data_IF_076548161627
#
_entry.id   IF_076548161627
#
_cell.length_a   1.000
_cell.length_b   1.000
_cell.length_c   1.000
_cell.angle_alpha   90.00
_cell.angle_beta   90.00
_cell.angle_gamma   90.00
#
_symmetry.space_group_name_H-M   'P 1'
#
loop_
_entity.id
_entity.type
_entity.pdbx_description
1 polymer ?
#
# COMPACT_ATOMS: atom_id res chain seq x y z
N UNK A 1 -16.92 28.96 -12.64
CA UNK A 1 -15.41 27.72 -12.41
C UNK A 1 -15.84 26.65 -12.91
N UNK A 2 -15.22 25.86 -13.26
CA UNK A 2 -15.16 24.41 -13.58
C UNK A 2 -14.24 24.03 -12.84
N UNK A 3 -14.41 23.14 -11.93
CA UNK A 3 -13.82 22.32 -11.25
C UNK A 3 -13.08 21.52 -11.95
N UNK A 4 -10.80 21.70 -12.16
CA UNK A 4 -10.65 20.58 -12.98
C UNK A 4 -9.98 19.70 -12.95
N UNK A 5 -10.90 18.78 -11.41
CA UNK A 5 -11.05 17.10 -11.06
C UNK A 5 -11.87 16.79 -10.59
N UNK A 6 -11.91 15.67 -10.19
CA UNK A 6 -13.19 14.73 -9.17
C UNK A 6 -12.54 14.22 -8.45
N UNK A 7 -13.32 13.75 -7.82
CA UNK A 7 -13.28 13.42 -6.27
C UNK A 7 -13.82 11.86 -6.44
N UNK A 8 -12.87 10.54 -5.90
CA UNK A 8 -13.50 9.74 -5.52
C UNK A 8 -13.18 8.40 -4.52
N UNK A 9 -13.42 7.59 -4.08
CA UNK A 9 -12.85 6.60 -2.96
C UNK A 9 -12.69 5.64 -3.59
N UNK A 10 -11.48 4.26 -3.62
CA UNK A 10 -11.45 3.06 -4.13
C UNK A 10 -10.55 2.49 -3.11
N UNK A 11 -10.72 0.87 -2.97
CA UNK A 11 -9.73 0.37 -2.46
C UNK A 11 -8.87 0.13 -2.66
N UNK A 12 -7.16 -0.01 -1.83
CA UNK A 12 -6.14 -0.31 -1.60
C UNK A 12 -6.16 -1.57 -2.03
N UNK A 13 -6.45 -2.77 -1.87
CA UNK A 13 -6.00 -3.44 -3.01
C UNK A 13 -6.71 -3.53 -4.58
N UNK A 14 -7.53 -2.43 -4.83
CA UNK A 14 -8.02 -2.06 -6.47
C UNK A 14 -6.48 -1.26 -6.41
N UNK A 15 -5.97 -0.04 -5.69
CA UNK A 15 -5.03 0.58 -6.59
C UNK A 15 -4.10 -0.06 -6.66
N UNK A 16 -3.67 -1.05 -5.81
CA UNK A 16 -2.23 -1.53 -6.21
C UNK A 16 -2.35 -2.54 -7.03
N UNK A 17 -3.69 -3.25 -7.27
CA UNK A 17 -3.86 -4.11 -8.69
C UNK A 17 -3.92 -2.66 -10.11
N UNK A 18 -4.80 -1.69 -10.13
CA UNK A 18 -4.05 -1.19 -11.15
C UNK A 18 -2.77 -0.63 -11.43
N UNK A 19 -2.13 -0.65 -10.23
CA UNK A 19 -0.22 -0.54 -10.79
C UNK A 19 0.34 -1.58 -10.96
N UNK A 20 0.21 -2.78 -10.46
CA UNK A 20 0.42 -3.97 -10.83
C UNK A 20 -0.30 -4.44 -12.36
N UNK A 21 -0.88 -4.17 -12.17
CA UNK A 21 -1.21 -4.46 -14.02
C UNK A 21 -0.75 -3.64 -14.96
N UNK A 22 -0.34 -2.22 -14.96
CA UNK A 22 -0.18 -0.98 -15.39
C UNK A 22 -0.33 -0.18 -15.92
N UNK A 23 -2.29 -0.54 -15.49
CA UNK A 23 -3.14 0.54 -15.45
C UNK A 23 -3.07 1.72 -15.44
N UNK A 24 -2.12 2.02 -13.78
CA UNK A 24 -1.90 3.18 -13.41
C UNK A 24 -0.47 3.29 -13.38
N UNK A 25 0.42 4.14 -14.07
CA UNK A 25 1.73 4.36 -14.41
C UNK A 25 2.47 5.08 -13.07
N UNK A 26 3.21 4.74 -12.50
CA UNK A 26 4.03 5.50 -11.63
C UNK A 26 5.29 6.31 -12.33
N UNK A 27 5.70 7.34 -12.59
CA UNK A 27 6.49 7.69 -13.14
C UNK A 27 7.75 7.25 -12.52
N UNK A 28 8.20 7.80 -11.20
CA UNK A 28 9.06 7.73 -10.34
C UNK A 28 9.33 6.18 -10.10
N UNK A 29 8.68 5.21 -10.78
CA UNK A 29 9.34 3.60 -10.68
C UNK A 29 10.81 3.54 -10.87
N UNK A 30 11.79 4.64 -11.64
CA UNK A 30 13.17 4.47 -11.97
C UNK A 30 14.13 5.11 -11.18
N UNK A 31 13.22 6.38 -10.31
CA UNK A 31 13.89 7.05 -9.43
C UNK A 31 14.00 6.00 -7.88
N UNK A 32 14.90 6.42 -7.33
CA UNK A 32 15.09 5.90 -5.88
C UNK A 32 14.22 6.26 -5.38
N UNK A 33 13.50 5.24 -4.46
CA UNK A 33 12.49 5.26 -3.23
C UNK A 33 13.43 6.22 -1.84
N UNK A 34 13.07 7.08 -1.29
CA UNK A 34 13.50 7.94 -0.60
C UNK A 34 13.03 7.77 0.70
N UNK A 35 11.73 7.46 1.10
CA UNK A 35 11.21 7.28 2.30
C UNK A 35 11.91 6.75 3.36
N UNK A 36 12.28 6.43 4.14
CA UNK A 36 12.83 5.50 5.36
C UNK A 36 12.29 4.30 5.73
N UNK A 37 12.24 3.33 5.98
CA UNK A 37 11.67 1.92 6.20
C UNK A 37 10.76 2.17 7.52
N UNK A 38 11.05 3.47 8.59
CA UNK A 38 10.27 3.40 9.38
C UNK A 38 8.96 3.84 9.02
N UNK A 39 8.79 4.71 7.90
CA UNK A 39 8.22 5.83 7.27
C UNK A 39 6.69 4.53 6.63
N UNK A 40 7.81 3.67 5.99
CA UNK A 40 6.76 2.89 5.74
C UNK A 40 5.99 1.78 6.18
N UNK A 41 6.31 1.51 7.74
CA UNK A 41 5.89 1.48 9.43
C UNK A 41 4.83 1.86 9.64
N UNK A 42 5.40 3.13 9.38
CA UNK A 42 4.24 4.31 10.11
C UNK A 42 2.77 4.09 8.99
N UNK A 43 3.23 3.88 7.77
CA UNK A 43 1.86 4.04 6.69
C UNK A 43 0.88 2.81 7.35
N UNK A 44 1.77 1.75 7.36
CA UNK A 44 1.64 0.48 8.12
C UNK A 44 -0.03 0.92 8.93
N UNK A 45 1.00 1.03 10.40
CA UNK A 45 0.37 1.39 11.13
C UNK A 45 -1.04 2.20 11.58
N UNK A 46 -0.92 3.25 10.63
CA UNK A 46 -1.83 4.77 10.19
C UNK A 46 -3.35 3.50 9.42
N UNK A 47 -2.97 2.71 8.52
CA UNK A 47 -3.88 2.09 8.02
C UNK A 47 -4.76 1.00 8.75
N UNK A 48 -3.93 0.19 9.41
CA UNK A 48 -4.12 -0.68 10.87
C UNK A 48 -5.57 0.05 11.84
N UNK A 49 -4.82 1.57 12.07
CA UNK A 49 -5.92 2.22 12.84
C UNK A 49 -6.63 2.85 12.16
N UNK A 50 -7.11 2.97 10.74
CA UNK A 50 -7.84 3.61 10.59
C UNK A 50 -8.02 5.00 9.95
N UNK A 51 -6.67 5.07 10.07
CA UNK A 51 -6.74 7.15 9.97
C UNK A 51 -6.22 7.01 8.38
N UNK A 52 -6.92 8.42 8.48
CA UNK A 52 -6.14 8.86 7.06
C UNK A 52 -5.24 8.85 6.50
N UNK A 53 -5.40 8.14 5.01
CA UNK A 53 -3.73 8.07 4.34
C UNK A 53 -3.79 8.93 3.46
N UNK A 54 -4.45 10.12 3.28
CA UNK A 54 -4.46 11.31 2.07
C UNK A 54 -5.20 11.08 1.42
N UNK A 55 -5.08 11.78 0.00
CA UNK A 55 -5.54 11.30 -1.21
C UNK A 55 -4.15 11.05 -2.19
N UNK A 56 -5.11 10.20 -3.27
CA UNK A 56 -3.48 10.26 -4.39
C UNK A 56 -4.18 11.06 -5.50
N UNK A 57 -3.11 11.21 -6.47
CA UNK A 57 -3.67 12.27 -7.34
C UNK A 57 -3.69 11.51 -8.81
N UNK A 58 -4.23 11.59 -9.71
CA UNK A 58 -4.29 10.61 -10.71
C UNK A 58 -4.38 11.74 -11.90
N UNK A 59 -3.70 12.05 -13.09
CA UNK A 59 -3.81 12.04 -14.35
C UNK A 59 -4.75 11.38 -15.39
N UNK A 60 -5.13 11.51 -16.36
CA UNK A 60 -5.79 10.80 -17.32
C UNK A 60 -5.54 11.32 -18.67
N UNK A 61 -4.90 10.86 -19.54
CA UNK A 61 -5.05 11.24 -21.17
C UNK A 61 -6.44 11.85 -21.58
N UNK A 62 -6.61 12.05 -22.63
CA UNK A 62 -7.82 11.73 -23.45
C UNK A 62 -7.90 10.57 -24.04
N UNK A 63 -9.13 9.84 -24.26
CA UNK A 63 -9.46 8.65 -25.25
C UNK A 63 -8.50 9.43 -26.53
N UNK A 64 -8.44 8.18 -27.36
CA UNK A 64 -7.91 8.24 -28.56
C UNK A 64 -9.02 7.30 -29.62
N UNK A 65 -9.57 7.88 -30.25
CA UNK A 65 -10.25 6.74 -31.75
C UNK A 65 -9.31 6.82 -32.10
N UNK A 66 -9.04 5.18 -32.44
CA UNK A 66 -7.63 4.56 -33.00
C UNK A 66 -8.37 4.04 -34.59
N UNK A 67 -7.82 4.03 -35.86
CA UNK A 67 -8.02 3.91 -36.96
C UNK A 67 -9.31 3.03 -37.56
N UNK A 68 -9.16 1.75 -36.36
CA UNK A 68 -10.18 0.75 -37.38
C UNK A 68 -11.63 0.93 -36.12
N UNK A 69 -11.83 2.29 -35.44
CA UNK A 69 -12.75 2.88 -35.12
C UNK A 69 -13.00 2.17 -33.53
N UNK A 70 -11.78 1.71 -32.88
CA UNK A 70 -11.95 1.34 -31.41
C UNK A 70 -11.47 2.34 -30.61
N UNK A 71 -11.99 2.69 -29.18
CA UNK A 71 -11.67 3.48 -28.50
C UNK A 71 -9.94 2.81 -27.63
N UNK A 72 -9.21 4.05 -27.53
CA UNK A 72 -7.59 3.47 -26.90
C UNK A 72 -8.35 4.27 -25.45
N UNK A 73 -8.19 3.58 -24.17
CA UNK A 73 -8.20 4.29 -22.92
C UNK A 73 -6.96 5.09 -22.45
N UNK A 74 -7.04 6.00 -22.37
CA UNK A 74 -6.40 7.47 -22.13
C UNK A 74 -4.97 6.66 -21.08
N UNK A 75 -4.34 6.93 -20.68
CA UNK A 75 -3.38 6.33 -20.30
C UNK A 75 -3.26 7.16 -18.54
N UNK A 76 -3.60 6.15 -17.48
CA UNK A 76 -3.52 6.70 -16.28
C UNK A 76 -1.98 7.21 -15.29
N UNK A 77 -1.93 7.90 -15.22
CA UNK A 77 -0.06 8.85 -14.65
C UNK A 77 -0.52 9.12 -13.05
N UNK A 78 -0.20 8.30 -11.77
CA UNK A 78 -0.18 9.12 -10.62
C UNK A 78 1.16 10.52 -10.98
N UNK A 79 0.79 11.21 -10.36
CA UNK A 79 0.94 12.62 -10.23
C UNK A 79 1.36 12.94 -9.02
N UNK A 80 0.94 12.48 -7.43
CA UNK A 80 0.87 12.09 -6.18
C UNK A 80 0.68 11.29 -5.50
N UNK A 81 1.60 11.03 -4.19
CA UNK A 81 1.34 9.42 -3.72
C UNK A 81 2.20 8.52 -4.20
N UNK A 82 3.18 8.94 -4.76
CA UNK A 82 3.98 7.84 -5.19
C UNK A 82 4.57 7.02 -4.51
N UNK A 83 5.41 8.14 -3.65
CA UNK A 83 6.25 7.38 -2.34
C UNK A 83 5.27 6.56 -1.45
N UNK A 84 3.72 6.65 -1.05
CA UNK A 84 3.00 5.73 -0.20
C UNK A 84 2.84 4.99 -1.35
N UNK A 85 2.21 4.78 -2.57
CA UNK A 85 1.98 3.84 -2.97
C UNK A 85 3.32 2.50 -2.89
N UNK A 86 4.26 3.50 -3.56
CA UNK A 86 5.98 2.82 -3.12
C UNK A 86 6.12 1.59 -2.03
N UNK A 87 5.55 2.18 -0.86
CA UNK A 87 5.68 1.54 0.20
C UNK A 87 4.76 0.62 0.65
N UNK A 88 3.31 0.57 0.20
CA UNK A 88 2.40 -0.65 -0.08
C UNK A 88 2.73 -1.45 -0.47
N UNK A 89 3.27 -1.08 -1.74
CA UNK A 89 3.66 -2.03 -2.54
C UNK A 89 4.97 -3.44 -2.27
N UNK A 90 6.12 -2.67 -1.65
CA UNK A 90 6.87 -3.11 -1.19
C UNK A 90 6.41 -4.02 0.35
N UNK A 91 5.52 -3.84 0.99
CA UNK A 91 5.18 -3.58 2.36
C UNK A 91 3.96 -4.88 2.46
N UNK A 92 3.26 -5.03 1.42
CA UNK A 92 1.57 -5.52 1.29
C UNK A 92 2.06 -6.37 0.07
N UNK A 93 2.75 -5.81 -0.74
CA UNK A 93 2.51 -7.09 -2.29
C UNK A 93 4.15 -7.84 -2.23
N UNK A 94 5.03 -7.08 -1.08
CA UNK A 94 6.02 -7.87 -1.33
C UNK A 94 7.20 -7.67 -2.18
N UNK A 95 6.90 -6.03 -3.12
CA UNK A 95 7.79 -6.40 -4.22
C UNK A 95 8.97 -5.66 -3.83
N UNK A 96 10.62 -5.44 -4.27
CA UNK A 96 11.38 -4.81 -4.36
C UNK A 96 11.77 -3.62 -4.75
N UNK A 97 11.93 -2.73 -3.97
CA UNK A 97 12.17 -1.34 -4.44
C UNK A 97 13.58 -0.96 -4.46
N UNK A 98 13.63 0.00 -5.66
CA UNK A 98 15.13 0.52 -5.49
C UNK A 98 15.51 1.79 -4.36
N UNK A 99 16.31 1.93 -3.36
CA UNK A 99 16.55 2.52 -2.15
C UNK A 99 17.55 3.93 -2.58
N UNK A 100 17.36 4.66 -2.40
CA UNK A 100 18.33 6.29 -2.40
C UNK A 100 19.88 5.70 -2.53
N UNK A 101 20.16 4.75 -2.16
CA UNK A 101 21.61 3.91 -2.43
C UNK A 101 21.48 3.04 -3.52
N UNK A 102 20.35 2.84 -4.88
CA UNK A 102 20.31 2.46 -5.76
C UNK A 102 20.57 0.92 -5.71
N UNK A 103 20.14 0.33 -4.60
CA UNK A 103 20.05 -1.12 -4.04
C UNK A 103 18.69 -1.45 -4.17
N UNK A 104 18.38 -2.57 -4.82
CA UNK A 104 16.91 -3.26 -4.63
C UNK A 104 17.13 -3.71 -3.73
N UNK A 105 15.74 -3.68 -2.45
CA UNK A 105 15.55 -3.71 -1.31
C UNK A 105 14.25 -4.19 -1.27
N UNK A 106 13.47 -4.89 -0.48
CA UNK A 106 12.14 -5.45 0.00
C UNK A 106 12.29 -4.71 1.50
N UNK A 107 11.20 -3.89 1.97
CA UNK A 107 11.19 -3.33 3.45
C UNK A 107 10.17 -4.55 4.00
N UNK A 108 10.74 -5.02 5.05
CA UNK A 108 9.95 -6.04 5.40
C UNK A 108 9.01 -5.51 6.81
N UNK A 109 7.54 -5.22 6.94
CA UNK A 109 7.16 -4.89 8.10
C UNK A 109 6.52 -6.15 8.76
N UNK A 110 6.99 -6.16 10.45
CA UNK A 110 6.69 -7.41 11.43
C UNK A 110 5.50 -6.76 11.90
N UNK A 111 4.21 -7.59 12.30
CA UNK A 111 3.36 -7.65 12.80
C UNK A 111 3.40 -8.29 14.41
N UNK A 112 3.11 -7.96 15.29
CA UNK A 112 2.30 -8.40 16.17
C UNK A 112 1.19 -8.46 17.08
N UNK A 113 0.60 -9.85 16.77
CA UNK A 113 -0.67 -10.25 16.75
C UNK A 113 -1.14 -10.58 18.50
N UNK A 114 -0.32 -10.23 19.22
CA UNK A 114 -0.59 -10.19 20.66
C UNK A 114 -0.24 -8.98 21.33
N UNK A 115 -0.10 -7.35 20.67
CA UNK A 115 0.22 -6.73 21.26
C UNK A 115 -0.92 -5.53 21.91
N UNK A 116 -0.92 -5.14 23.31
CA UNK A 116 -2.01 -4.86 24.08
C UNK A 116 -1.88 -2.85 23.71
N UNK A 117 -3.16 -2.94 23.89
CA UNK A 117 -3.25 -1.57 23.56
C UNK A 117 -2.96 -0.30 25.02
N UNK A 118 -2.83 -1.54 26.09
CA UNK A 118 -2.82 -0.86 27.38
C UNK A 118 -1.66 -0.67 27.86
N UNK A 119 -0.75 -1.95 27.38
CA UNK A 119 0.93 -1.85 27.70
C UNK A 119 1.65 -0.87 27.22
N UNK A 120 0.97 -0.22 26.13
CA UNK A 120 1.94 0.38 24.96
C UNK A 120 2.39 -0.30 24.29
N UNK A 121 2.28 -1.54 23.65
CA UNK A 121 3.13 -2.36 22.82
C UNK A 121 3.05 -2.37 21.34
N UNK A 122 4.03 -2.09 21.55
CA UNK A 122 4.46 -2.06 18.91
C UNK A 122 3.85 -3.49 18.66
N UNK A 123 2.92 -2.52 17.68
CA UNK A 123 1.56 -3.23 16.72
C UNK A 123 2.72 -3.82 15.76
N UNK A 124 3.82 -2.61 15.24
CA UNK A 124 4.35 -3.04 13.82
C UNK A 124 5.85 -2.89 14.35
N UNK A 125 6.96 -3.42 13.38
CA UNK A 125 8.14 -2.92 13.54
C UNK A 125 8.37 -3.01 12.13
N UNK A 126 9.91 -2.60 11.79
CA UNK A 126 10.50 -3.16 10.52
C UNK A 126 11.23 -4.39 10.89
N UNK A 127 11.25 -5.42 10.45
CA UNK A 127 11.92 -6.45 10.47
C UNK A 127 13.86 -6.53 10.86
N UNK A 128 14.06 -7.30 11.75
CA UNK A 128 15.51 -7.16 12.15
C UNK A 128 15.44 -8.58 12.74
N UNK A 129 16.76 -8.77 13.41
CA UNK A 129 17.50 -9.96 13.86
C UNK A 129 16.38 -10.50 14.79
N UNK A 130 16.23 -9.14 15.63
CA UNK A 130 15.34 -9.71 17.20
C UNK A 130 14.27 -10.21 17.00
N UNK A 131 13.55 -9.70 16.13
CA UNK A 131 12.31 -10.14 15.70
C UNK A 131 12.22 -11.45 14.89
N UNK A 132 13.01 -11.80 14.24
CA UNK A 132 13.02 -13.53 13.51
C UNK A 132 13.14 -14.78 15.01
N UNK A 133 13.55 -14.01 15.59
CA UNK A 133 13.92 -15.02 16.67
C UNK A 133 12.84 -14.86 17.97
N UNK A 134 11.87 -14.29 17.66
CA UNK A 134 10.66 -13.87 18.71
C UNK A 134 9.43 -14.26 18.37
N UNK A 135 9.20 -15.18 18.68
CA UNK A 135 7.97 -16.06 18.34
C UNK A 135 7.00 -15.56 18.13
N UNK A 136 6.20 -14.05 18.99
CA UNK A 136 5.38 -13.52 19.14
C UNK A 136 5.09 -12.77 17.65
N UNK A 137 6.41 -12.26 17.18
CA UNK A 137 5.89 -11.49 15.70
C UNK A 137 5.62 -12.25 14.94
N UNK A 138 4.98 -11.88 13.54
CA UNK A 138 4.58 -12.67 12.21
C UNK A 138 5.90 -11.63 11.70
N UNK A 139 7.31 -12.19 11.07
CA UNK A 139 8.38 -11.49 10.63
C UNK A 139 7.97 -10.30 9.46
N UNK A 140 7.02 -10.96 8.31
CA UNK A 140 7.25 -10.06 7.11
C UNK A 140 5.15 -10.56 6.81
N UNK A 141 4.21 -9.30 6.80
CA UNK A 141 2.85 -9.17 7.13
C UNK A 141 2.94 -9.48 5.57
N UNK A 142 3.58 -9.33 4.17
CA UNK A 142 3.06 -9.53 3.19
C UNK A 142 3.34 -10.86 2.82
N UNK A 143 3.55 -11.81 3.46
CA UNK A 143 3.07 -13.29 3.48
C UNK A 143 1.97 -13.59 3.78
N UNK A 144 1.24 -12.92 4.60
CA UNK A 144 -0.43 -13.06 4.60
C UNK A 144 -0.91 -12.41 3.88
N UNK A 145 -0.33 -11.76 3.01
CA UNK A 145 -1.45 -10.85 1.75
C UNK A 145 -1.56 -11.97 0.16
N UNK A 146 -0.99 -12.75 0.76
CA UNK A 146 -0.79 -14.18 -0.51
C UNK A 146 -1.85 -14.91 -0.97
N UNK A 147 -2.14 -14.71 -2.27
CA UNK A 147 -3.43 -15.24 -2.60
C UNK A 147 -3.77 -16.43 -1.70
N UNK A 148 -2.88 -17.35 -1.97
CA UNK A 148 -2.65 -18.80 -0.87
C UNK A 148 -2.61 -18.82 0.35
N UNK A 149 -2.43 -17.91 0.94
CA UNK A 149 -2.45 -17.54 2.70
C UNK A 149 -3.53 -18.52 3.23
N UNK A 150 -3.09 -19.61 3.92
CA UNK A 150 -4.74 -20.04 4.40
C UNK A 150 -4.24 -19.86 6.28
N UNK A 151 -5.14 -18.94 6.52
CA UNK A 151 -5.52 -17.79 7.43
C UNK A 151 -5.54 -19.33 8.73
N UNK A 152 -6.34 -20.26 8.52
CA UNK A 152 -6.78 -21.07 9.49
C UNK A 152 -5.83 -22.11 9.98
N UNK A 153 -4.91 -22.75 9.06
CA UNK A 153 -3.84 -23.37 9.21
C UNK A 153 -2.55 -22.12 10.23
N UNK A 154 -2.26 -21.12 9.63
CA UNK A 154 -1.63 -19.99 9.92
C UNK A 154 -1.57 -19.89 11.76
N UNK A 155 -2.92 -19.70 11.93
CA UNK A 155 -3.57 -19.14 13.21
C UNK A 155 -3.40 -20.73 14.42
N UNK A 156 -3.50 -21.91 13.43
CA UNK A 156 -3.66 -22.97 14.69
C UNK A 156 -1.88 -23.17 14.97
N UNK A 157 -0.78 -22.97 13.76
CA UNK A 157 0.43 -23.43 14.02
C UNK A 157 1.04 -22.01 14.86
N UNK A 158 0.07 -20.57 14.81
CA UNK A 158 0.82 -19.57 15.53
C UNK A 158 0.39 -19.85 17.20
N UNK A 159 -0.84 -20.53 17.36
CA UNK A 159 -1.35 -20.64 18.88
C UNK A 159 -0.48 -22.06 19.49
N UNK A 160 0.39 -22.79 18.61
CA UNK A 160 0.84 -23.83 18.66
C UNK A 160 2.10 -23.49 19.80
N UNK A 161 2.94 -22.35 18.93
CA UNK A 161 4.11 -21.72 19.49
C UNK A 161 3.74 -20.91 20.65
N UNK A 162 2.56 -20.29 20.53
CA UNK A 162 2.14 -19.47 21.78
C UNK A 162 1.13 -19.85 22.51
N UNK A 163 1.16 -20.77 22.77
CA UNK A 163 -0.15 -22.03 23.84
C UNK A 163 -0.88 -20.70 24.74
N UNK A 164 -0.48 -19.78 25.39
CA UNK A 164 -1.16 -18.97 26.50
C UNK A 164 -2.12 -17.82 25.56
N UNK A 165 -2.33 -17.90 23.73
CA UNK A 165 -3.11 -17.39 23.40
C UNK A 165 -4.65 -18.10 22.46
N UNK A 166 -5.23 -17.49 22.67
CA UNK A 166 -6.62 -17.42 22.26
C UNK A 166 -6.60 -17.79 20.42
N UNK A 167 -6.81 -18.46 20.22
CA UNK A 167 -7.07 -18.49 18.18
C UNK A 167 -8.47 -18.26 17.86
N UNK A 168 -9.35 -17.83 18.53
CA UNK A 168 -10.21 -16.75 18.33
C UNK A 168 -9.89 -15.51 18.24
N UNK A 169 -9.12 -14.78 19.17
CA UNK A 169 -8.05 -13.64 19.46
C UNK A 169 -7.48 -13.36 18.16
N UNK A 170 -6.48 -14.47 17.77
CA UNK A 170 -5.36 -14.25 16.78
C UNK A 170 -6.45 -14.44 15.89
N UNK A 171 -6.86 -14.81 15.27
CA UNK A 171 -7.88 -15.25 13.69
C UNK A 171 -8.76 -13.37 13.53
N UNK A 172 -9.13 -12.84 14.56
CA UNK A 172 -9.91 -11.77 14.56
C UNK A 172 -8.54 -10.50 14.47
N UNK A 173 -7.87 -10.31 15.37
CA UNK A 173 -6.63 -9.59 14.92
C UNK A 173 -5.95 -9.90 13.27
N UNK A 174 -5.78 -11.25 12.87
CA UNK A 174 -5.44 -11.32 11.45
C UNK A 174 -6.77 -11.06 10.43
N UNK A 175 -7.92 -10.58 10.54
CA UNK A 175 -8.61 -10.59 10.12
C UNK A 175 -8.70 -9.09 9.76
N UNK A 176 -8.59 -8.33 10.86
CA UNK A 176 -8.28 -6.86 11.25
C UNK A 176 -6.88 -5.99 10.05
N UNK A 177 -6.04 -6.96 10.55
CA UNK A 177 -4.87 -6.66 9.69
C UNK A 177 -4.52 -7.29 7.57
N UNK A 178 -5.70 -8.02 7.52
CA UNK A 178 -5.73 -8.13 6.42
C UNK A 178 -7.53 -7.29 5.24
N UNK A 179 -8.10 -6.67 6.36
CA UNK A 179 -9.01 -5.89 5.67
C UNK A 179 -8.15 -4.44 6.01
N UNK A 180 -6.82 -4.14 5.94
CA UNK A 180 -6.13 -3.11 5.04
C UNK A 180 -6.30 -3.12 3.66
N UNK A 181 -6.30 -4.19 3.20
CA UNK A 181 -6.54 -3.77 1.74
C UNK A 181 -7.51 -3.16 0.97
N UNK A 182 -9.08 -3.56 2.03
CA UNK A 182 -10.49 -3.35 1.27
C UNK A 182 -10.74 -1.31 2.27
N UNK A 183 -9.41 -0.54 2.89
CA UNK A 183 -8.92 0.27 3.28
C UNK A 183 -9.54 1.51 1.57
N UNK A 184 -10.49 2.41 2.05
CA UNK A 184 -10.97 2.94 1.45
C UNK A 184 -9.90 4.16 1.04
N UNK A 185 -9.41 4.47 -0.12
CA UNK A 185 -8.33 5.88 -0.04
C UNK A 185 -8.86 6.77 -0.91
N UNK A 186 -8.88 7.94 -0.68
CA UNK A 186 -9.31 8.71 -1.87
C UNK A 186 -8.08 9.21 -2.62
N UNK A 187 -9.31 9.09 -3.99
CA UNK A 187 -8.71 9.45 -5.15
C UNK A 187 -9.06 10.71 -6.10
N UNK A 188 -7.99 11.87 -5.79
CA UNK A 188 -8.55 12.97 -7.17
C UNK A 188 -7.96 12.22 -8.20
N UNK A 189 -9.41 12.59 -9.69
CA UNK A 189 -9.19 12.30 -10.75
C UNK A 189 -8.66 13.27 -11.56
N UNK A 190 -7.41 14.19 -12.24
CA UNK A 190 -7.83 15.56 -12.52
C UNK A 190 -8.41 15.20 -14.30
N UNK A 191 -9.27 16.14 -14.39
CA UNK A 191 -9.78 16.46 -15.97
C UNK A 191 -9.47 15.89 -16.94
N UNK A 192 -9.49 15.18 -17.93
CA UNK A 192 -8.98 14.72 -19.20
C UNK A 192 -8.45 15.52 -19.88
N UNK A 193 -9.08 16.48 -20.18
CA UNK A 193 -8.78 17.88 -21.03
C UNK A 193 -8.14 18.65 -20.59
N UNK A 194 -7.17 18.12 -19.46
CA UNK A 194 -5.99 19.41 -19.28
C UNK A 194 -5.00 18.80 -19.74
N UNK A 195 -3.65 20.03 -20.65
CA UNK A 195 -2.64 19.81 -21.00
C UNK A 195 -2.06 19.80 -19.86
N UNK A 196 -0.36 19.76 -20.55
CA UNK A 196 0.71 18.82 -19.59
C UNK A 196 1.35 19.94 -18.44
N UNK A 197 1.26 21.47 -18.95
CA UNK A 197 1.97 22.46 -18.20
C UNK A 197 0.71 22.52 -17.25
N UNK A 198 -0.25 22.60 -17.75
CA UNK A 198 -1.85 22.72 -16.52
C UNK A 198 -1.56 21.37 -15.59
N UNK A 199 -1.21 20.40 -15.72
CA UNK A 199 -1.18 19.32 -14.67
C UNK A 199 0.42 19.58 -13.90
N UNK A 200 0.56 19.74 -14.79
CA UNK A 200 2.20 20.60 -14.20
C UNK A 200 2.48 21.15 -13.07
N UNK A 201 1.61 22.60 -13.45
CA UNK A 201 1.45 24.01 -12.51
C UNK A 201 0.68 23.15 -11.81
N UNK A 202 -0.30 22.08 -11.65
CA UNK A 202 -1.11 21.85 -10.38
C UNK A 202 -0.28 20.55 -9.34
N UNK A 203 0.55 19.95 -10.15
CA UNK A 203 1.91 19.21 -9.27
C UNK A 203 2.78 19.80 -8.22
N UNK A 204 3.29 20.82 -8.76
CA UNK A 204 4.23 22.17 -8.34
C UNK A 204 3.63 23.06 -7.40
N UNK A 205 2.29 22.92 -7.23
CA UNK A 205 1.52 23.94 -5.82
C UNK A 205 0.91 23.43 -5.15
N UNK A 206 1.66 21.48 -4.55
CA UNK A 206 0.43 21.14 -4.07
C UNK A 206 1.22 20.46 -2.82
#
# INVERSE_FOLDING_TARGET
MTEKFTASNISLEQILNYIKSGEIAIPEIQRPFVWKTRQVRDLIDSLYKGYPAGYLIISQSPDMKLKDGSLSIGKKIMIDGQQRVTALMTAIVGMEVISSDFKKRRIKIAFNPQASEEENEEIFKVQDNAILKDKKWIADIAELFKPDFDQWAFVNEYCKRNPDENGSHINNVLMRLLDIKNRQIGIITLNKDLNIDEVTDIFIRI
#
